data_IF_551689236617
#
_entry.id   IF_551689236617
#
_cell.length_a   1.000
_cell.length_b   1.000
_cell.length_c   1.000
_cell.angle_alpha   90.00
_cell.angle_beta   90.00
_cell.angle_gamma   90.00
#
_symmetry.space_group_name_H-M   'P 1'
#
loop_
_entity.id
_entity.type
_entity.pdbx_description
1 polymer ?
#
# COMPACT_ATOMS: atom_id res chain seq x y z
N UNK A 1 -18.23 1.80 18.68
CA UNK A 1 -19.65 1.38 17.82
C UNK A 1 -18.95 0.86 17.05
N UNK A 2 -19.06 -0.62 16.54
CA UNK A 2 -18.67 -1.54 15.41
C UNK A 2 -18.59 -0.56 14.53
N UNK A 3 -17.55 -0.55 13.15
CA UNK A 3 -18.06 0.18 11.69
C UNK A 3 -18.89 -0.88 11.17
N UNK A 4 -19.92 -0.92 11.35
CA UNK A 4 -20.75 -1.57 10.43
C UNK A 4 -19.67 -1.81 8.57
N UNK A 5 -20.00 -3.04 8.34
CA UNK A 5 -19.65 -3.62 7.10
C UNK A 5 -19.89 -3.00 6.35
N UNK A 6 -19.23 -1.74 5.55
CA UNK A 6 -20.01 -1.17 4.22
C UNK A 6 -19.23 -1.28 2.95
N UNK A 7 -19.81 -1.93 2.10
CA UNK A 7 -19.65 -2.06 0.81
C UNK A 7 -18.35 -0.84 0.09
N UNK A 8 -17.28 -1.24 -0.76
CA UNK A 8 -16.46 -0.26 -1.70
C UNK A 8 -16.92 0.77 -1.93
N UNK A 9 -18.30 0.67 -2.37
CA UNK A 9 -19.14 1.75 -3.08
C UNK A 9 -19.91 2.62 -1.99
N UNK A 10 -19.94 2.14 -0.44
CA UNK A 10 -20.35 2.66 1.02
C UNK A 10 -19.25 3.50 1.05
N UNK A 11 -18.11 3.25 1.16
CA UNK A 11 -16.53 3.70 2.42
C UNK A 11 -16.08 4.47 1.63
N UNK A 12 -16.42 4.14 -0.04
CA UNK A 12 -15.66 5.35 -0.76
C UNK A 12 -16.35 6.50 -0.86
N UNK A 13 -17.71 6.26 -0.61
CA UNK A 13 -18.94 7.40 -0.57
C UNK A 13 -18.66 8.09 -2.34
N UNK A 14 -20.00 8.25 -2.13
CA UNK A 14 -20.16 9.13 -4.02
C UNK A 14 -18.88 9.99 -4.61
N UNK A 15 -18.20 9.97 -3.93
CA UNK A 15 -16.71 10.79 -4.30
C UNK A 15 -15.89 9.88 -5.46
N UNK A 16 -16.03 8.76 -4.42
CA UNK A 16 -14.68 7.27 -5.33
C UNK A 16 -16.08 7.03 -6.55
N UNK A 17 -17.15 6.84 -6.52
CA UNK A 17 -18.08 5.91 -7.32
C UNK A 17 -18.10 7.13 -8.19
N UNK A 18 -17.43 8.15 -7.83
CA UNK A 18 -17.93 9.49 -8.70
C UNK A 18 -16.65 9.60 -9.89
N UNK A 19 -15.11 9.51 -8.56
CA UNK A 19 -14.11 8.57 -9.62
C UNK A 19 -14.05 8.18 -10.13
N UNK A 20 -14.20 6.90 -9.87
CA UNK A 20 -14.24 5.78 -11.16
C UNK A 20 -15.18 5.68 -12.68
N UNK A 21 -16.39 6.20 -12.20
CA UNK A 21 -17.33 6.58 -13.31
C UNK A 21 -17.31 7.84 -13.79
N UNK A 22 -15.73 8.94 -13.79
CA UNK A 22 -15.34 9.49 -14.34
C UNK A 22 -14.32 9.73 -15.52
N UNK A 23 -13.74 8.14 -15.27
CA UNK A 23 -12.78 8.14 -16.70
C UNK A 23 -11.58 8.75 -15.45
N UNK A 24 -11.24 9.11 -14.64
CA UNK A 24 -10.11 9.48 -13.63
C UNK A 24 -9.15 8.90 -13.37
N UNK A 25 -8.56 7.66 -13.68
CA UNK A 25 -7.78 6.37 -13.84
C UNK A 25 -6.62 6.40 -14.86
N UNK A 26 -6.21 6.65 -14.88
CA UNK A 26 -5.02 6.87 -15.79
C UNK A 26 -5.04 5.46 -16.39
N UNK A 27 -5.34 4.41 -15.70
CA UNK A 27 -4.76 2.95 -16.53
C UNK A 27 -6.09 2.02 -16.36
N UNK A 28 -6.77 2.14 -17.47
CA UNK A 28 -7.80 0.82 -17.40
C UNK A 28 -7.36 0.21 -18.04
N UNK A 29 -6.47 -0.35 -18.89
CA UNK A 29 -5.11 -1.82 -19.01
C UNK A 29 -4.52 -2.14 -17.76
N UNK A 30 -4.21 -1.29 -16.67
CA UNK A 30 -3.40 -2.06 -15.46
C UNK A 30 -4.54 -2.36 -14.79
N UNK A 31 -5.76 -2.13 -14.69
CA UNK A 31 -6.70 -2.67 -14.03
C UNK A 31 -7.37 -4.21 -14.48
N UNK A 32 -7.46 -3.59 -16.04
CA UNK A 32 -7.98 -5.00 -16.71
C UNK A 32 -7.12 -6.23 -16.41
N UNK A 33 -5.45 -5.65 -16.64
CA UNK A 33 -4.56 -6.65 -16.34
C UNK A 33 -4.64 -7.33 -14.82
N UNK A 34 -4.99 -6.72 -13.76
CA UNK A 34 -4.42 -7.05 -12.16
C UNK A 34 -5.98 -8.16 -12.23
N UNK A 35 -7.01 -7.71 -12.37
CA UNK A 35 -8.53 -8.14 -12.77
C UNK A 35 -8.00 -9.57 -13.44
N UNK A 36 -7.13 -9.68 -14.68
CA UNK A 36 -6.81 -10.84 -15.21
C UNK A 36 -5.99 -11.59 -14.37
N UNK A 37 -4.99 -11.07 -13.67
CA UNK A 37 -4.27 -11.95 -12.61
C UNK A 37 -5.02 -12.57 -11.46
N UNK A 38 -5.83 -11.97 -11.12
CA UNK A 38 -7.01 -12.72 -10.55
C UNK A 38 -7.24 -14.32 -10.84
N UNK A 39 -6.95 -14.54 -11.85
CA UNK A 39 -7.31 -15.67 -12.37
C UNK A 39 -6.36 -16.64 -12.15
N UNK A 40 -5.15 -16.27 -12.11
CA UNK A 40 -4.30 -17.26 -11.03
C UNK A 40 -4.17 -17.89 -9.59
N UNK A 41 -4.82 -17.28 -9.28
CA UNK A 41 -5.08 -17.21 -7.34
C UNK A 41 -5.91 -18.70 -7.89
N UNK A 42 -5.70 -19.80 -6.94
CA UNK A 42 -6.40 -20.86 -6.60
C UNK A 42 -7.93 -21.00 -6.43
N UNK A 43 -8.84 -21.67 -7.11
CA UNK A 43 -10.26 -21.53 -7.53
C UNK A 43 -10.63 -22.54 -6.26
N UNK A 44 -9.69 -23.61 -5.55
CA UNK A 44 -10.51 -24.47 -4.30
C UNK A 44 -10.02 -23.86 -2.99
N UNK A 45 -9.08 -22.59 -3.19
CA UNK A 45 -8.98 -21.68 -2.00
C UNK A 45 -9.80 -20.63 -1.62
N UNK A 46 -10.44 -20.23 -0.63
CA UNK A 46 -10.75 -19.01 0.02
C UNK A 46 -10.15 -17.84 -0.25
N UNK A 47 -10.25 -17.30 -0.86
CA UNK A 47 -8.91 -15.80 -1.32
C UNK A 47 -10.32 -15.09 -1.78
N UNK A 48 -9.74 -14.01 -0.76
CA UNK A 48 -11.07 -12.55 -0.52
C UNK A 48 -10.00 -11.53 -0.78
N UNK A 49 -10.87 -10.44 -1.58
CA UNK A 49 -10.19 -8.84 -1.15
C UNK A 49 -10.17 -8.47 -0.07
N UNK A 50 -9.33 -7.89 0.19
CA UNK A 50 -8.84 -6.87 1.82
C UNK A 50 -9.39 -5.55 1.09
N UNK A 51 -10.30 -5.68 2.37
CA UNK A 51 -11.28 -4.45 2.24
C UNK A 51 -11.12 -3.57 3.53
N UNK A 52 -9.30 -3.30 3.89
CA UNK A 52 -9.20 -2.49 4.69
C UNK A 52 -9.40 -2.10 5.67
N UNK A 53 -10.77 -3.36 6.83
CA UNK A 53 -11.31 -3.29 7.71
C UNK A 53 -10.44 -4.16 8.71
N UNK A 54 -10.65 -3.16 9.55
CA UNK A 54 -10.22 -3.19 11.13
C UNK A 54 -9.56 -4.65 10.69
N UNK A 55 -8.21 -4.93 11.23
CA UNK A 55 -7.13 -5.67 11.79
C UNK A 55 -7.36 -6.63 12.91
N UNK A 56 -8.62 -5.90 13.98
CA UNK A 56 -8.93 -6.23 15.51
C UNK A 56 -10.48 -7.21 15.15
N UNK A 57 -11.29 -7.42 14.57
CA UNK A 57 -11.95 -8.04 14.16
C UNK A 57 -12.17 -9.42 14.09
N UNK A 58 -12.01 -10.06 15.30
CA UNK A 58 -11.76 -11.81 14.98
C UNK A 58 -12.79 -12.55 14.23
N UNK A 59 -13.59 -11.52 13.38
CA UNK A 59 -14.43 -12.31 12.72
C UNK A 59 -13.65 -12.37 11.50
N UNK A 60 -12.25 -12.40 11.08
CA UNK A 60 -11.83 -12.17 9.81
C UNK A 60 -12.03 -13.77 9.30
N UNK A 61 -11.68 -13.83 7.94
CA UNK A 61 -12.06 -14.87 6.47
C UNK A 61 -11.06 -15.79 7.25
N UNK A 62 -11.06 -17.02 7.63
CA UNK A 62 -9.94 -17.98 7.66
C UNK A 62 -9.30 -18.25 6.11
N UNK A 63 -8.30 -18.22 5.72
CA UNK A 63 -7.39 -18.18 4.53
C UNK A 63 -6.81 -17.37 4.22
N UNK A 64 -6.85 -16.76 2.69
CA UNK A 64 -6.35 -15.92 2.32
C UNK A 64 -6.92 -14.31 2.18
N UNK A 65 -6.35 -13.31 1.80
CA UNK A 65 -6.54 -11.95 1.14
C UNK A 65 -5.55 -11.27 0.06
N UNK A 66 -6.38 -10.88 -0.42
CA UNK A 66 -5.57 -10.25 -1.74
C UNK A 66 -5.95 -8.40 -1.46
N UNK A 67 -5.10 -7.78 -2.18
CA UNK A 67 -5.20 -6.68 -2.52
C UNK A 67 -4.62 -6.20 -3.83
N UNK A 68 -4.63 -5.12 -4.14
CA UNK A 68 -3.89 -4.57 -5.53
C UNK A 68 -2.89 -3.85 -5.02
N UNK A 69 -1.72 -3.79 -5.49
CA UNK A 69 -0.33 -2.86 -5.12
C UNK A 69 -0.11 -2.75 -6.16
N UNK A 70 -0.16 -1.07 -6.32
CA UNK A 70 0.53 -0.20 -7.45
C UNK A 70 0.01 -0.07 -8.70
N UNK A 71 -1.21 -0.80 -9.06
CA UNK A 71 -1.49 -1.18 -10.13
C UNK A 71 -0.60 -2.04 -11.20
N UNK A 72 0.25 -2.83 -10.53
CA UNK A 72 1.29 -3.66 -10.88
C UNK A 72 1.63 -5.32 -10.63
N UNK A 73 0.95 -5.49 -9.19
CA UNK A 73 0.89 -6.61 -8.01
C UNK A 73 -0.32 -6.76 -7.93
N UNK A 74 -0.94 -8.00 -7.45
CA UNK A 74 -1.65 -8.72 -6.67
C UNK A 74 -0.79 -9.03 -5.47
N UNK A 75 -1.01 -8.59 -4.65
CA UNK A 75 -0.45 -9.04 -2.87
C UNK A 75 -1.58 -9.88 -2.39
N UNK A 76 -1.08 -10.78 -2.64
CA UNK A 76 -1.58 -12.46 -1.59
C UNK A 76 -0.66 -12.58 -0.19
N UNK A 77 -1.89 -12.72 1.02
CA UNK A 77 -1.64 -12.93 1.82
C UNK A 77 -1.94 -13.76 2.85
N UNK A 78 -1.59 -14.44 3.73
CA UNK A 78 -2.52 -15.54 4.86
C UNK A 78 -3.55 -14.43 5.42
N UNK A 79 -4.68 -14.56 5.81
CA UNK A 79 -5.43 -13.55 6.66
C UNK A 79 -5.09 -13.51 8.46
N UNK A 80 -4.07 -15.01 8.88
CA UNK A 80 -2.88 -14.27 10.12
C UNK A 80 -1.93 -13.95 9.71
N UNK A 81 -2.63 -12.69 10.86
CA UNK A 81 -1.09 -11.18 10.44
C UNK A 81 0.59 -11.88 11.04
N UNK A 82 0.67 -12.49 11.70
CA UNK A 82 1.75 -13.71 12.10
C UNK A 82 2.69 -14.18 11.07
N UNK A 83 1.59 -15.03 10.54
CA UNK A 83 1.96 -15.92 9.22
C UNK A 83 2.28 -15.06 8.08
N UNK A 84 1.57 -13.75 7.86
CA UNK A 84 2.06 -12.96 7.10
C UNK A 84 3.09 -12.28 7.42
N UNK A 85 3.29 -11.92 8.45
CA UNK A 85 4.57 -11.36 8.73
C UNK A 85 6.16 -12.36 8.55
N UNK A 86 6.14 -13.47 8.83
CA UNK A 86 6.94 -14.68 8.90
C UNK A 86 6.75 -14.83 6.97
N UNK A 87 6.50 -14.71 6.18
CA UNK A 87 6.38 -14.81 5.11
C UNK A 87 7.28 -13.66 4.52
N UNK A 88 6.51 -12.67 4.51
CA UNK A 88 7.52 -11.08 4.36
C UNK A 88 8.90 -11.10 4.48
N UNK A 89 9.29 -10.99 6.00
CA UNK A 89 10.16 -11.96 6.46
C UNK A 89 11.51 -12.68 5.90
N UNK A 90 10.65 -13.80 5.52
CA UNK A 90 11.83 -14.70 4.82
C UNK A 90 11.68 -14.36 3.32
N UNK A 91 10.74 -13.56 3.10
CA UNK A 91 10.59 -12.99 1.22
C UNK A 91 11.99 -12.20 1.67
N UNK A 92 11.88 -11.46 1.97
CA UNK A 92 12.90 -9.88 2.19
C UNK A 92 14.65 -10.23 2.78
N UNK A 93 14.78 -11.89 3.06
CA UNK A 93 16.20 -12.48 2.87
C UNK A 93 16.77 -13.51 1.64
N UNK A 94 15.42 -13.26 0.76
CA UNK A 94 15.98 -14.18 -0.38
C UNK A 94 16.64 -13.54 -1.25
N UNK A 95 17.59 -13.91 -1.71
CA UNK A 95 18.49 -13.91 -3.32
C UNK A 95 18.16 -13.04 -4.15
N UNK A 96 18.35 -11.65 -4.29
CA UNK A 96 18.20 -10.20 -5.47
C UNK A 96 18.23 -11.46 -6.56
N UNK A 97 17.86 -10.97 -7.36
CA UNK A 97 17.37 -11.92 -9.01
C UNK A 97 17.62 -10.39 -10.02
N UNK A 98 17.93 -10.92 -11.61
CA UNK A 98 17.62 -10.16 -12.41
C UNK A 98 16.37 -9.96 -12.55
N UNK A 99 15.23 -10.58 -12.47
CA UNK A 99 13.63 -10.22 -12.13
C UNK A 99 13.39 -9.21 -11.07
N UNK A 100 13.98 -9.68 -9.84
CA UNK A 100 13.53 -8.95 -8.63
C UNK A 100 14.06 -7.35 -9.28
N UNK A 101 15.07 -6.97 -9.73
CA UNK A 101 15.37 -5.67 -10.25
C UNK A 101 14.79 -5.03 -11.29
N UNK A 102 14.51 -5.73 -12.27
CA UNK A 102 13.79 -5.63 -13.35
C UNK A 102 11.90 -5.01 -12.67
N UNK A 103 11.78 -5.80 -11.72
CA UNK A 103 9.92 -5.48 -11.18
C UNK A 103 10.19 -4.20 -10.57
N UNK A 104 11.52 -4.04 -9.69
CA UNK A 104 11.78 -2.55 -9.15
C UNK A 104 11.87 -1.27 -10.07
N UNK A 105 12.97 -1.75 -11.14
CA UNK A 105 12.58 -0.65 -12.11
C UNK A 105 11.20 0.13 -12.47
N UNK A 106 10.33 -1.23 -12.54
CA UNK A 106 9.12 -0.72 -13.30
C UNK A 106 8.48 0.18 -11.85
N UNK A 107 8.31 -0.09 -10.75
CA UNK A 107 8.05 0.13 -9.91
C UNK A 107 8.50 1.83 -9.60
N UNK A 108 9.48 2.09 -9.90
CA UNK A 108 10.47 3.32 -10.32
C UNK A 108 9.65 4.25 -11.52
N UNK A 109 9.55 3.42 -12.79
CA UNK A 109 9.23 4.15 -13.86
C UNK A 109 6.83 4.12 -13.96
N UNK A 110 6.52 3.82 -12.71
CA UNK A 110 5.17 3.97 -12.54
C UNK A 110 4.52 5.37 -12.49
N UNK A 111 3.46 5.38 -13.18
CA UNK A 111 3.07 6.35 -13.31
C UNK A 111 2.02 6.50 -12.30
N UNK A 112 1.64 7.90 -11.95
CA UNK A 112 -0.35 7.80 -10.92
C UNK A 112 -0.92 7.25 -11.63
N UNK A 113 -1.96 6.45 -11.20
CA UNK A 113 -3.08 5.47 -11.25
C UNK A 113 -4.32 6.42 -10.97
N UNK A 114 -3.87 7.62 -10.80
CA UNK A 114 -5.10 8.45 -10.99
C UNK A 114 -4.94 9.86 -11.47
N UNK A 115 -5.33 10.12 -12.52
CA UNK A 115 -5.21 11.22 -13.51
C UNK A 115 -5.56 12.93 -12.93
N UNK A 116 -4.09 12.92 -11.99
CA UNK A 116 -4.00 14.22 -10.80
C UNK A 116 -3.40 15.13 -11.42
N UNK A 117 -3.59 16.32 -11.26
CA UNK A 117 -3.19 17.63 -11.51
C UNK A 117 -2.03 17.58 -10.80
N UNK A 118 -0.42 18.17 -11.58
CA UNK A 118 0.38 18.17 -11.11
C UNK A 118 0.61 19.37 -10.09
N UNK A 119 1.38 19.10 -9.48
CA UNK A 119 1.54 20.56 -8.27
C UNK A 119 2.61 21.60 -8.81
N UNK A 120 2.31 23.02 -9.27
CA UNK A 120 3.28 23.80 -9.61
C UNK A 120 4.23 24.55 -8.81
N UNK A 121 4.05 24.05 -7.09
CA UNK A 121 4.83 24.55 -6.14
C UNK A 121 5.55 23.73 -5.58
N UNK A 122 6.98 23.42 -5.58
CA UNK A 122 7.90 22.42 -4.81
C UNK A 122 7.73 22.73 -3.36
N UNK A 123 7.63 20.81 -2.92
CA UNK A 123 7.75 20.99 -1.35
C UNK A 123 8.63 19.85 -1.40
N UNK A 124 9.87 20.09 0.22
CA UNK A 124 10.27 19.52 0.29
C UNK A 124 10.54 18.55 0.82
N UNK A 125 9.39 18.40 1.68
CA UNK A 125 8.97 17.79 2.55
C UNK A 125 7.38 17.48 2.70
N UNK A 126 7.27 16.22 2.41
CA UNK A 126 6.13 15.48 2.28
C UNK A 126 5.65 14.50 2.90
N UNK A 127 4.59 14.23 4.04
CA UNK A 127 3.86 13.01 4.30
C UNK A 127 2.67 12.67 4.18
N UNK A 128 2.57 11.80 3.24
CA UNK A 128 1.94 10.89 2.55
C UNK A 128 1.02 10.03 3.26
N UNK A 129 -0.28 10.99 3.61
CA UNK A 129 -0.91 10.30 4.88
C UNK A 129 -1.73 8.32 4.46
N UNK A 130 -2.02 8.21 5.15
CA UNK A 130 -2.52 7.09 5.47
C UNK A 130 -4.63 7.07 4.66
N UNK A 131 -4.55 5.99 4.23
CA UNK A 131 -6.03 6.26 3.63
C UNK A 131 -6.78 6.54 4.65
N UNK A 132 -8.07 7.46 4.06
CA UNK A 132 -9.09 7.99 4.28
C UNK A 132 -9.10 8.34 5.79
N UNK A 133 -9.45 6.78 6.62
CA UNK A 133 -10.05 7.44 7.80
C UNK A 133 -9.59 6.59 9.02
N UNK A 134 -8.23 6.23 8.65
CA UNK A 134 -7.31 5.50 9.57
C UNK A 134 -6.22 6.18 10.47
N UNK A 135 -5.89 7.12 9.71
CA UNK A 135 -4.36 8.35 10.10
C UNK A 135 -4.77 8.23 11.84
N UNK A 136 -5.71 8.51 12.88
CA UNK A 136 -5.60 8.60 13.64
C UNK A 136 -6.02 7.37 14.95
N UNK A 137 -5.97 5.96 14.21
CA UNK A 137 -5.92 4.73 14.62
C UNK A 137 -4.19 4.28 14.32
N UNK A 138 -2.87 5.05 13.79
CA UNK A 138 -2.37 4.48 13.14
C UNK A 138 -0.87 5.72 13.98
N UNK A 139 -1.54 6.66 14.08
CA UNK A 139 -0.10 8.00 14.28
C UNK A 139 -1.05 9.03 15.57
N UNK A 140 0.06 9.45 16.17
CA UNK A 140 -0.86 10.71 16.66
C UNK A 140 -0.64 12.00 16.47
N UNK A 141 -1.58 13.07 16.76
CA UNK A 141 -1.31 14.19 16.11
C UNK A 141 -0.19 15.18 16.36
N UNK A 142 0.33 14.65 17.90
CA UNK A 142 1.57 15.40 18.06
C UNK A 142 3.00 14.92 17.10
N UNK A 143 2.93 13.54 16.31
CA UNK A 143 3.97 13.36 15.89
C UNK A 143 3.56 14.07 14.51
N UNK A 144 2.62 13.88 13.98
CA UNK A 144 2.40 15.28 12.43
C UNK A 144 2.76 16.60 12.79
N UNK A 145 2.26 17.43 14.28
CA UNK A 145 2.40 18.55 14.44
C UNK A 145 4.18 18.86 14.52
N UNK A 146 4.67 17.92 15.42
CA UNK A 146 6.28 17.77 14.90
C UNK A 146 7.26 17.72 13.78
N UNK A 147 6.02 16.97 12.43
CA UNK A 147 6.60 17.13 11.29
C UNK A 147 6.16 18.48 10.48
N UNK A 148 5.19 19.05 11.08
CA UNK A 148 4.44 20.12 10.49
C UNK A 148 5.90 21.22 10.97
N UNK A 149 6.11 21.10 11.97
CA UNK A 149 6.72 22.04 12.39
C UNK A 149 8.28 21.81 12.27
N UNK A 150 8.55 20.85 11.61
CA UNK A 150 9.83 20.54 10.82
C UNK A 150 9.79 21.54 8.90
N UNK A 151 8.33 21.12 9.10
CA UNK A 151 8.71 22.15 7.62
C UNK A 151 7.90 21.08 6.69
N UNK A 152 7.17 20.04 7.06
CA UNK A 152 6.41 19.39 6.24
C UNK A 152 5.11 19.65 5.87
N UNK A 153 4.59 18.67 4.63
CA UNK A 153 2.96 18.74 4.15
C UNK A 153 2.66 18.18 4.11
N UNK A 154 1.34 17.82 4.46
CA UNK A 154 0.71 16.71 4.79
C UNK A 154 -0.32 16.20 3.69
N UNK A 155 -0.10 15.23 2.86
CA UNK A 155 -0.73 15.02 1.74
C UNK A 155 -1.92 14.11 1.64
N UNK A 156 -3.20 14.43 1.71
CA UNK A 156 -3.87 13.30 2.25
C UNK A 156 -4.61 12.44 0.63
N UNK A 157 -4.56 11.28 1.04
CA UNK A 157 -5.27 10.30 0.23
C UNK A 157 -5.96 10.93 -0.91
N UNK A 158 -5.95 10.42 -2.98
CA UNK A 158 -6.84 11.28 -3.48
C UNK A 158 -8.27 11.11 -2.91
N UNK A 159 -8.28 10.18 -2.32
CA UNK A 159 -10.11 9.85 -2.06
C UNK A 159 -10.07 10.12 -0.31
N UNK A 160 -10.03 11.06 0.16
CA UNK A 160 -10.00 11.05 1.22
C UNK A 160 -11.55 11.70 1.03
N UNK A 161 -12.48 11.19 2.13
CA UNK A 161 -13.85 11.92 2.33
C UNK A 161 -13.80 13.64 3.09
N UNK A 162 -14.72 14.08 2.26
CA UNK A 162 -15.12 15.61 2.88
C UNK A 162 -14.71 15.68 3.98
N UNK A 163 -15.88 15.13 5.07
CA UNK A 163 -15.56 15.27 6.49
C UNK A 163 -14.42 14.59 7.13
N UNK A 164 -13.63 13.98 6.72
CA UNK A 164 -12.44 13.86 7.31
C UNK A 164 -11.30 15.02 7.02
N UNK A 165 -11.07 15.61 5.69
CA UNK A 165 -10.37 16.36 4.81
C UNK A 165 -10.96 17.89 5.68
N UNK A 166 -12.49 18.10 6.37
CA UNK A 166 -12.54 18.88 7.51
C UNK A 166 -11.88 18.80 8.92
N UNK A 167 -11.90 17.48 9.47
CA UNK A 167 -11.22 16.92 10.63
C UNK A 167 -9.65 17.68 10.34
N UNK A 168 -9.12 17.30 9.27
CA UNK A 168 -7.36 17.35 9.45
C UNK A 168 -7.07 18.94 9.36
N UNK A 169 -8.12 19.76 8.47
CA UNK A 169 -8.04 21.31 8.73
C UNK A 169 -8.45 21.94 9.54
N UNK A 170 -9.25 21.25 10.23
CA UNK A 170 -9.44 21.80 11.90
C UNK A 170 -8.34 21.44 13.01
N UNK A 171 -7.87 20.38 12.60
CA UNK A 171 -6.13 20.25 13.82
C UNK A 171 -5.50 20.46 13.39
N UNK A 172 -4.68 20.79 12.12
CA UNK A 172 -3.53 21.28 11.34
C UNK A 172 -3.87 22.37 10.56
N UNK A 173 -2.65 23.26 10.31
CA UNK A 173 -2.67 24.74 9.18
C UNK A 173 -2.96 24.44 8.36
N UNK A 174 -4.00 24.79 8.04
CA UNK A 174 -4.33 24.36 6.16
C UNK A 174 -3.69 25.15 5.15
N UNK A 175 -2.47 26.08 5.49
CA UNK A 175 -1.67 25.95 4.45
C UNK A 175 -0.40 24.45 4.17
N UNK A 176 -0.52 24.07 5.17
CA UNK A 176 0.31 22.86 5.32
C UNK A 176 -0.38 21.23 4.82
N UNK A 177 -2.04 21.50 4.73
CA UNK A 177 -2.40 20.37 3.66
C UNK A 177 -2.55 20.86 2.87
N UNK A 178 -1.86 19.54 1.76
CA UNK A 178 -2.08 19.71 0.43
C UNK A 178 -3.75 19.54 -0.21
N UNK A 179 -3.55 19.68 -1.24
CA UNK A 179 -5.32 19.08 -1.93
C UNK A 179 -4.95 17.39 -2.25
N UNK A 180 -6.17 16.83 -2.19
CA UNK A 180 -6.16 15.64 -2.10
C UNK A 180 -5.97 14.97 -3.17
N UNK A 181 -6.28 15.98 -4.33
CA UNK A 181 -6.23 15.64 -5.94
C UNK A 181 -5.15 16.34 -6.29
N UNK A 182 -4.24 16.48 -5.74
CA UNK A 182 -2.58 16.64 -6.40
C UNK A 182 -1.81 15.56 -6.55
N UNK A 183 -1.49 15.43 -7.68
CA UNK A 183 -0.43 14.08 -7.92
C UNK A 183 0.67 13.56 -7.19
N UNK A 184 0.66 12.46 -6.06
CA UNK A 184 0.97 12.13 -4.86
C UNK A 184 2.98 11.84 -5.58
N UNK A 185 2.99 10.86 -7.14
CA UNK A 185 4.24 10.87 -7.86
C UNK A 185 5.21 11.91 -8.15
N UNK A 186 4.42 13.17 -8.39
CA UNK A 186 5.25 14.50 -8.66
C UNK A 186 5.71 14.99 -7.27
N UNK A 187 4.73 14.72 -6.60
CA UNK A 187 5.20 15.40 -5.15
C UNK A 187 6.38 14.22 -4.29
N UNK A 188 6.52 13.07 -4.88
CA UNK A 188 7.31 12.29 -4.46
C UNK A 188 8.74 12.54 -5.77
N UNK A 189 8.63 12.60 -6.91
CA UNK A 189 9.68 13.43 -7.26
C UNK A 189 10.56 14.81 -6.71
N UNK A 190 9.53 15.85 -6.32
CA UNK A 190 10.00 16.80 -5.67
C UNK A 190 10.65 16.72 -4.49
N UNK A 191 10.25 16.26 -3.59
CA UNK A 191 10.56 16.14 -2.22
C UNK A 191 11.78 15.51 -1.81
N UNK A 192 12.41 16.60 -1.04
CA UNK A 192 13.84 15.78 -0.62
C UNK A 192 13.53 14.68 0.61
N UNK A 193 12.60 15.08 1.48
CA UNK A 193 12.03 14.15 2.67
C UNK A 193 10.58 13.52 2.31
N UNK A 194 10.72 12.06 2.12
CA UNK A 194 9.46 11.89 2.51
C UNK A 194 8.95 10.60 3.83
N UNK A 195 7.56 10.93 4.00
CA UNK A 195 7.07 9.96 5.10
C UNK A 195 5.93 9.53 4.63
N UNK A 196 5.67 8.51 5.43
CA UNK A 196 4.75 7.52 4.98
C UNK A 196 3.83 6.82 6.02
N UNK A 197 2.97 6.36 5.60
CA UNK A 197 2.30 5.26 6.69
C UNK A 197 2.32 3.95 5.56
N UNK A 198 2.64 2.91 6.78
CA UNK A 198 2.52 1.20 6.34
C UNK A 198 1.65 0.63 5.71
N UNK A 199 0.40 1.45 5.62
CA UNK A 199 -0.97 1.27 4.62
C UNK A 199 -0.54 1.57 3.39
N UNK A 200 0.42 2.58 2.90
CA UNK A 200 0.45 3.49 2.02
C UNK A 200 1.68 2.67 1.00
N UNK A 201 1.11 2.73 0.01
CA UNK A 201 2.38 2.66 -1.43
C UNK A 201 3.25 3.26 -1.64
N UNK A 202 3.05 4.45 -1.16
CA UNK A 202 3.99 5.45 -1.18
C UNK A 202 5.62 5.68 -1.37
N UNK A 203 5.72 5.21 0.13
CA UNK A 203 6.91 5.13 0.67
C UNK A 203 7.78 3.79 -0.10
N UNK A 204 7.26 2.87 -0.65
CA UNK A 204 7.78 1.89 -1.74
C UNK A 204 8.08 2.30 -2.74
N UNK A 205 7.42 3.32 -3.30
CA UNK A 205 7.63 3.85 -4.47
C UNK A 205 8.45 5.10 -4.44
N UNK A 206 8.83 5.58 -2.98
CA UNK A 206 9.79 6.55 -2.78
C UNK A 206 10.94 5.38 -2.60
N UNK A 207 11.27 4.54 -2.22
CA UNK A 207 12.43 3.76 -2.13
C UNK A 207 12.71 3.57 -3.28
N UNK A 208 11.50 2.83 -4.57
CA UNK A 208 12.37 2.81 -5.64
C UNK A 208 12.99 3.37 -6.68
N UNK A 209 12.47 5.04 -6.12
CA UNK A 209 12.97 6.33 -6.66
C UNK A 209 14.31 6.85 -5.74
N UNK A 210 14.76 5.70 -5.27
CA UNK A 210 16.46 6.32 -4.24
C UNK A 210 16.08 7.11 -3.19
N UNK A 211 14.60 7.24 -2.89
CA UNK A 211 14.40 8.05 -1.28
C UNK A 211 14.21 7.07 -0.33
N UNK A 212 14.87 7.52 0.51
CA UNK A 212 14.77 7.01 2.09
C UNK A 212 13.72 7.43 2.94
N UNK A 213 12.50 7.08 2.51
CA UNK A 213 11.37 7.07 3.31
C UNK A 213 11.45 6.81 4.90
N UNK A 214 10.42 7.38 5.82
CA UNK A 214 10.85 7.24 7.36
C UNK A 214 9.37 6.78 7.57
N UNK A 215 8.64 6.10 8.41
CA UNK A 215 7.64 5.73 8.53
C UNK A 215 6.94 6.09 9.99
N UNK A 216 5.56 7.18 9.47
CA UNK A 216 4.60 7.45 10.74
C UNK A 216 3.74 6.74 11.73
N UNK A 217 3.88 5.36 11.10
CA UNK A 217 3.53 4.82 12.45
C UNK A 217 3.65 4.98 13.54
N UNK A 218 2.87 4.57 14.71
CA UNK A 218 2.83 4.61 16.18
C UNK A 218 2.30 3.03 16.93
N UNK A 219 1.96 2.72 16.18
CA UNK A 219 1.41 1.32 16.75
C UNK A 219 1.63 -0.13 15.58
N UNK A 220 1.54 -1.29 16.50
CA UNK A 220 1.98 -2.18 15.87
C UNK A 220 0.55 -3.18 15.54
N UNK A 221 -0.48 -2.25 15.25
CA UNK A 221 -1.70 -2.48 14.05
C UNK A 221 -0.79 -2.71 12.73
N UNK A 222 -1.44 -4.20 12.11
CA UNK A 222 -1.10 -4.87 11.31
C UNK A 222 -1.92 -3.95 9.85
N UNK A 223 -1.95 -3.40 9.13
CA UNK A 223 -2.20 -2.52 8.21
C UNK A 223 -1.88 -3.42 6.68
N UNK A 224 -2.86 -3.25 5.50
CA UNK A 224 -2.25 -4.25 4.29
C UNK A 224 -0.97 -4.41 3.71
N UNK A 225 -0.36 -3.29 4.23
CA UNK A 225 1.86 -3.42 3.24
C UNK A 225 2.26 -3.77 4.83
N UNK A 226 2.05 -3.60 5.88
CA UNK A 226 2.46 -3.24 7.07
C UNK A 226 3.74 -4.48 7.62
N UNK A 227 3.39 -5.58 7.13
CA UNK A 227 3.99 -7.12 6.87
C UNK A 227 5.13 -6.71 6.13
N UNK A 228 5.25 -6.10 4.79
CA UNK A 228 6.21 -5.86 3.53
C UNK A 228 6.94 -4.31 4.35
N UNK A 229 6.22 -3.50 5.13
CA UNK A 229 7.11 -2.61 5.20
C UNK A 229 8.20 -3.13 7.12
N UNK A 230 7.44 -3.99 7.91
CA UNK A 230 8.33 -4.46 8.98
C UNK A 230 9.59 -5.44 8.45
N UNK A 231 9.12 -6.17 7.84
CA UNK A 231 10.27 -6.80 7.25
C UNK A 231 11.41 -6.40 6.68
N UNK A 232 11.31 -5.29 5.78
CA UNK A 232 12.05 -4.52 4.84
C UNK A 232 12.83 -3.35 5.99
N UNK A 233 12.29 -3.08 7.15
CA UNK A 233 12.56 -1.70 7.78
C UNK A 233 13.97 -2.52 8.93
N UNK A 234 14.73 -1.10 8.63
CA UNK A 234 15.35 -1.20 10.37
C UNK A 234 15.95 0.34 10.49
N UNK A 235 15.05 0.11 11.68
CA UNK A 235 14.98 1.42 12.81
C UNK A 235 14.04 2.35 12.09
N UNK A 236 13.33 1.90 11.50
CA UNK A 236 12.02 2.39 11.11
C UNK A 236 12.50 3.30 9.48
N UNK A 237 12.84 2.92 8.93
CA UNK A 237 13.50 2.97 7.31
C UNK A 237 13.19 1.82 6.69
N UNK A 238 12.68 1.86 5.77
CA UNK A 238 12.74 0.92 4.47
C UNK A 238 14.01 0.72 3.67
N UNK A 239 14.43 -0.58 3.83
CA UNK A 239 15.95 -0.77 3.10
C UNK A 239 15.65 -1.34 1.48
N UNK A 240 16.14 -0.85 0.30
CA UNK A 240 16.40 -1.21 -0.88
C UNK A 240 16.60 -2.61 -0.83
N UNK A 241 17.62 -3.67 -0.44
CA UNK A 241 17.96 -4.52 -0.68
C UNK A 241 17.18 -5.34 0.06
N UNK A 242 16.60 -5.10 0.64
CA UNK A 242 15.28 -6.01 1.63
C UNK A 242 14.19 -6.11 0.54
N UNK A 243 13.79 -4.86 -0.07
CA UNK A 243 12.59 -4.78 -0.86
C UNK A 243 12.73 -5.58 -2.35
N UNK A 244 14.01 -5.09 -2.88
CA UNK A 244 14.96 -5.64 -3.66
C UNK A 244 14.14 -7.76 -4.13
N UNK A 245 14.97 -8.36 -2.58
CA UNK A 245 15.05 -9.39 -2.36
C UNK A 245 13.15 -9.93 -2.05
N UNK A 246 12.44 -9.32 -1.68
CA UNK A 246 11.69 -9.52 -1.62
C UNK A 246 10.46 -9.54 -3.10
N UNK A 247 10.87 -8.61 -3.62
CA UNK A 247 10.22 -8.87 -5.21
C UNK A 247 11.10 -9.94 -5.67
N UNK A 248 12.03 -10.22 -5.36
CA UNK A 248 12.92 -11.46 -6.36
C UNK A 248 12.28 -12.93 -5.80
N UNK A 249 11.68 -12.67 -4.47
CA UNK A 249 10.77 -14.41 -4.13
C UNK A 249 9.47 -14.33 -4.55
N UNK A 250 9.31 -15.57 -5.18
CA UNK A 250 8.16 -16.25 -5.33
C UNK A 250 7.13 -16.74 -4.55
N UNK A 251 7.76 -16.88 -2.97
CA UNK A 251 6.96 -16.90 -1.74
C UNK A 251 6.40 -15.67 -1.12
N UNK A 252 7.25 -14.02 -1.36
CA UNK A 252 6.30 -12.91 -0.95
C UNK A 252 4.87 -12.71 -0.93
N UNK A 253 3.72 -13.11 -1.93
CA UNK A 253 2.86 -13.39 -2.18
C UNK A 253 2.73 -12.24 -3.11
N UNK A 254 3.48 -11.72 -3.20
CA UNK A 254 3.76 -10.44 -4.19
C UNK A 254 3.65 -11.00 -5.88
N UNK A 255 2.28 -11.20 -6.57
CA UNK A 255 2.14 -11.46 -7.75
C UNK A 255 2.43 -10.43 -8.97
N UNK A 256 3.02 -10.20 -9.62
CA UNK A 256 3.43 -9.14 -10.92
C UNK A 256 3.40 -9.48 -12.05
N UNK A 257 2.21 -7.98 -12.35
CA UNK A 257 1.72 -8.37 -13.57
C UNK A 257 2.57 -8.27 -15.04
N UNK A 258 3.91 -7.86 -14.31
CA UNK A 258 4.94 -7.50 -15.59
C UNK A 258 5.76 -8.73 -15.39
N UNK A 259 5.98 -9.94 -14.87
CA UNK A 259 6.47 -11.16 -14.79
C UNK A 259 6.16 -11.94 -15.88
N UNK A 260 7.03 -12.78 -16.29
CA UNK A 260 6.88 -13.31 -17.92
C UNK A 260 5.90 -14.82 -17.74
N UNK A 261 5.67 -15.21 -16.48
CA UNK A 261 4.85 -16.00 -16.02
C UNK A 261 4.39 -15.76 -14.18
N UNK A 262 3.44 -15.29 -14.14
CA UNK A 262 2.85 -14.94 -12.82
C UNK A 262 1.85 -16.16 -12.47
N UNK A 263 1.86 -16.98 -12.75
CA UNK A 263 1.58 -18.35 -12.46
C UNK A 263 2.63 -18.95 -11.23
N UNK A 264 4.16 -18.57 -12.06
CA UNK A 264 5.02 -18.94 -11.27
C UNK A 264 5.11 -18.45 -9.61
N UNK A 265 4.59 -17.09 -9.20
CA UNK A 265 4.51 -16.30 -8.15
C UNK A 265 3.35 -16.91 -7.32
N UNK A 266 2.54 -17.36 -8.14
CA UNK A 266 1.12 -17.91 -7.32
C UNK A 266 1.31 -18.90 -6.60
N UNK A 267 2.10 -20.11 -7.62
CA UNK A 267 2.24 -21.23 -6.95
C UNK A 267 3.62 -21.25 -6.18
N UNK A 268 4.51 -20.56 -6.09
CA UNK A 268 5.85 -20.58 -5.40
C UNK A 268 4.90 -20.11 -3.68
N UNK A 269 4.71 -19.10 -4.22
CA UNK A 269 3.44 -18.81 -2.63
C UNK A 269 2.45 -19.87 -1.79
N UNK A 270 2.03 -20.39 -2.42
CA UNK A 270 0.58 -21.33 -2.05
C UNK A 270 0.93 -22.55 -1.35
N UNK A 271 2.36 -23.04 -2.53
CA UNK A 271 3.17 -24.07 -2.24
C UNK A 271 3.46 -24.10 -1.09
N UNK A 272 4.31 -23.03 -0.40
CA UNK A 272 4.42 -23.11 1.03
C UNK A 272 3.59 -23.13 2.13
N UNK A 273 2.10 -23.09 1.80
CA UNK A 273 1.15 -23.69 2.49
C UNK A 273 0.19 -25.28 2.14
N UNK A 274 0.82 -25.67 0.98
CA UNK A 274 0.46 -26.87 1.04
C UNK A 274 0.37 -28.29 1.59
N UNK A 275 0.91 -28.39 2.74
CA UNK A 275 1.10 -29.43 3.63
C UNK A 275 0.42 -29.43 4.63
N UNK A 276 0.09 -28.14 5.01
CA UNK A 276 -0.98 -27.26 6.14
C UNK A 276 -2.15 -27.44 6.34
N UNK A 277 -2.82 -27.79 5.07
CA UNK A 277 -4.14 -27.84 5.12
C UNK A 277 -5.04 -28.80 5.20
N UNK A 278 -4.11 -30.53 6.10
CA UNK A 278 -4.51 -31.30 5.84
C UNK A 278 -5.30 -31.65 7.38
N UNK A 279 -5.12 -30.83 8.69
CA UNK A 279 -5.58 -31.22 9.74
C UNK A 279 -6.73 -29.85 9.99
N UNK A 280 -7.57 -29.34 9.41
CA UNK A 280 -8.25 -28.25 9.62
C UNK A 280 -10.02 -28.57 8.62
#
# INVERSE_FOLDING_TARGET
MPLKKMSLNEELGDSAAHFFKSGNIIRADGYQELTDLRRVLPKNLKVEYDLWYDMDDDKRVHGYVYTDFMNMFLYVRPADTKRTYEVALNAAEAPITEEGEYLFSKIAENKDKYALPKSHKKHDFVVFMAGTNIWSKITTAEKLDNAIEQGAYLKPHPLTAAPMLGHLKSRFPADRILKPKTSGYELLEQADIVGCFTNSEMGLSALARGKSPFLFNETDKQYTFSAIYNAISVDGRPQKDKFLSLLSSKESGLIPLHAKNPQEYSDGFFDLFAGQNKDD
#
